data_IF_655639199395
#
_entry.id   IF_655639199395
#
_cell.length_a   1.000
_cell.length_b   1.000
_cell.length_c   1.000
_cell.angle_alpha   90.00
_cell.angle_beta   90.00
_cell.angle_gamma   90.00
#
_symmetry.space_group_name_H-M   'P 1'
#
loop_
_entity.id
_entity.type
_entity.pdbx_description
1 polymer ?
#
# COMPACT_ATOMS: atom_id res chain seq x y z
N UNK A 1 9.12 -20.69 37.82
CA UNK A 1 8.57 -19.72 37.03
C UNK A 1 8.36 -20.46 35.26
N UNK A 2 6.76 -20.62 35.21
CA UNK A 2 6.91 -22.09 34.41
C UNK A 2 6.74 -20.93 32.94
N UNK A 3 7.61 -21.49 31.81
CA UNK A 3 8.27 -20.55 30.50
C UNK A 3 6.51 -20.96 29.57
N UNK A 4 6.18 -19.85 29.24
CA UNK A 4 4.81 -20.20 28.67
C UNK A 4 4.95 -20.63 27.62
N UNK A 5 3.92 -21.59 27.16
CA UNK A 5 3.83 -22.59 26.45
C UNK A 5 3.27 -22.12 24.93
N UNK A 6 4.36 -22.09 24.08
CA UNK A 6 4.18 -20.94 22.46
C UNK A 6 2.90 -21.43 22.22
N UNK A 7 1.96 -20.69 22.31
CA UNK A 7 0.74 -21.03 21.20
C UNK A 7 0.88 -21.56 20.08
N UNK A 8 -0.06 -23.23 19.49
CA UNK A 8 -0.03 -23.78 18.71
C UNK A 8 0.19 -24.09 17.16
N UNK A 9 0.08 -22.21 17.05
CA UNK A 9 0.17 -21.87 15.59
C UNK A 9 0.43 -20.23 15.76
N UNK A 10 1.20 -20.15 14.78
CA UNK A 10 1.75 -18.76 14.80
C UNK A 10 0.92 -18.06 13.42
N UNK A 11 0.23 -16.88 13.80
CA UNK A 11 -1.12 -16.60 12.75
C UNK A 11 0.22 -15.52 12.04
N UNK A 12 -0.68 -15.45 10.71
CA UNK A 12 -0.13 -14.29 10.33
C UNK A 12 -0.61 -13.22 10.10
N UNK A 13 0.43 -11.99 10.32
CA UNK A 13 -0.24 -10.66 10.40
C UNK A 13 -0.08 -10.29 8.92
N UNK A 14 -1.65 -9.99 8.91
CA UNK A 14 -2.33 -9.57 7.41
C UNK A 14 -2.49 -8.16 7.68
N UNK A 15 -2.10 -7.03 6.95
CA UNK A 15 -3.03 -5.83 7.03
C UNK A 15 -4.27 -5.71 6.04
N UNK A 16 -5.19 -4.77 6.16
CA UNK A 16 -5.41 -4.42 5.42
C UNK A 16 -5.27 -3.58 3.91
N UNK A 17 -4.53 -2.94 4.10
CA UNK A 17 -3.78 -2.50 2.74
C UNK A 17 -2.66 -3.52 2.31
N UNK A 18 -2.59 -4.42 3.04
CA UNK A 18 -1.61 -5.44 1.98
C UNK A 18 -2.41 -6.30 0.88
N UNK A 19 -3.58 -6.13 0.46
CA UNK A 19 -4.51 -5.90 -0.39
C UNK A 19 -4.23 -4.84 -1.73
N UNK A 20 -3.79 -3.90 -1.08
CA UNK A 20 -3.86 -2.94 -1.72
C UNK A 20 -2.32 -2.34 -2.54
N UNK A 21 -1.57 -3.30 -1.57
CA UNK A 21 -0.31 -3.82 -2.43
C UNK A 21 0.25 -4.04 -3.07
N UNK A 22 -0.66 -5.64 -2.73
CA UNK A 22 -0.67 -6.71 -3.87
C UNK A 22 -1.02 -6.43 -5.18
N UNK A 23 -2.13 -5.55 -5.49
CA UNK A 23 -2.80 -5.30 -6.70
C UNK A 23 -2.06 -3.98 -7.34
N UNK A 24 -1.05 -3.05 -6.81
CA UNK A 24 -0.42 -2.25 -7.03
C UNK A 24 0.95 -2.64 -7.72
N UNK A 25 1.46 -3.75 -7.05
CA UNK A 25 2.48 -4.60 -7.35
C UNK A 25 2.37 -5.40 -8.67
N UNK A 26 0.90 -6.52 -8.75
CA UNK A 26 0.55 -6.60 -9.75
C UNK A 26 0.29 -6.26 -11.23
N UNK A 27 0.23 -4.91 -11.09
CA UNK A 27 -0.04 -3.43 -12.25
C UNK A 27 1.14 -2.98 -12.17
N UNK A 28 1.99 -2.78 -11.53
CA UNK A 28 2.97 -1.75 -11.87
C UNK A 28 4.79 -2.15 -11.69
N UNK A 29 4.52 -2.89 -11.47
CA UNK A 29 5.93 -4.25 -10.97
C UNK A 29 7.05 -3.63 -11.58
N UNK A 30 6.81 -3.63 -13.00
CA UNK A 30 7.99 -3.87 -13.68
C UNK A 30 8.09 -1.86 -13.86
N UNK A 31 7.52 -1.08 -13.94
CA UNK A 31 8.02 0.33 -14.64
C UNK A 31 8.59 1.36 -13.36
N UNK A 32 8.15 0.91 -11.98
CA UNK A 32 8.61 2.29 -11.34
C UNK A 32 9.25 1.58 -10.00
N UNK A 33 10.00 1.00 -10.14
CA UNK A 33 11.04 0.41 -8.88
C UNK A 33 12.43 1.61 -8.41
N UNK A 34 12.16 2.71 -7.92
CA UNK A 34 13.08 3.18 -6.84
C UNK A 34 13.51 2.39 -6.13
N UNK A 35 14.46 1.96 -5.89
CA UNK A 35 15.09 1.26 -5.23
C UNK A 35 14.79 1.80 -3.71
N UNK A 36 13.91 1.29 -2.65
CA UNK A 36 14.02 1.67 -1.38
C UNK A 36 14.97 1.37 -0.03
N UNK A 37 15.67 2.50 0.53
CA UNK A 37 16.19 2.30 1.01
C UNK A 37 15.99 1.87 2.81
N UNK A 38 16.32 0.58 3.20
CA UNK A 38 15.53 0.14 4.58
C UNK A 38 16.29 1.02 5.51
N UNK A 39 17.53 1.51 5.36
CA UNK A 39 18.18 2.36 5.99
C UNK A 39 17.56 4.46 6.65
N UNK A 40 17.34 4.43 5.63
CA UNK A 40 16.77 6.10 5.60
C UNK A 40 14.80 5.63 5.72
N UNK A 41 14.54 5.98 6.68
CA UNK A 41 12.54 5.98 7.03
C UNK A 41 12.45 7.09 6.31
N UNK A 42 12.68 8.18 5.85
CA UNK A 42 12.18 8.86 4.96
C UNK A 42 12.29 8.43 3.15
N UNK A 43 12.82 7.13 3.02
CA UNK A 43 12.52 6.60 1.37
C UNK A 43 11.71 5.36 1.63
N UNK A 44 10.90 5.22 2.71
CA UNK A 44 10.32 4.48 3.23
C UNK A 44 9.04 5.42 2.59
N UNK A 45 8.21 5.95 3.78
CA UNK A 45 7.24 6.78 3.30
C UNK A 45 7.30 7.84 1.83
N UNK A 46 8.36 7.72 1.03
CA UNK A 46 8.41 8.28 -0.11
C UNK A 46 8.20 7.80 -1.32
N UNK A 47 8.22 6.54 -0.94
CA UNK A 47 8.08 5.16 -2.03
C UNK A 47 6.35 5.22 -2.78
N UNK A 48 6.36 5.46 -3.91
CA UNK A 48 5.39 5.71 -4.74
C UNK A 48 4.17 4.61 -4.15
N UNK A 49 4.88 3.29 -4.13
CA UNK A 49 3.76 2.22 -3.23
C UNK A 49 2.24 3.00 -2.11
N UNK A 50 3.97 3.51 -0.96
CA UNK A 50 2.96 4.06 -0.06
C UNK A 50 2.46 5.06 -0.37
N UNK A 51 2.69 6.51 -1.02
CA UNK A 51 1.84 7.16 -1.57
C UNK A 51 0.59 6.35 -2.37
N UNK A 52 0.53 5.60 -2.83
CA UNK A 52 -0.53 4.96 -3.48
C UNK A 52 -1.67 4.25 -2.72
N UNK A 53 -1.43 3.64 -1.58
CA UNK A 53 -1.87 3.30 -0.49
C UNK A 53 -2.52 4.14 0.44
N UNK A 54 -1.87 5.10 0.68
CA UNK A 54 -2.31 6.32 1.42
C UNK A 54 -3.45 7.26 0.49
N UNK A 55 -3.34 7.73 -0.76
CA UNK A 55 -4.59 7.80 -1.94
C UNK A 55 -5.59 7.19 -1.80
N UNK A 56 -5.45 5.78 -1.85
CA UNK A 56 -6.36 5.10 -1.95
C UNK A 56 -7.20 5.18 -1.07
N UNK A 57 -6.94 5.09 0.47
CA UNK A 57 -7.61 4.81 1.75
C UNK A 57 -8.04 6.33 1.55
N UNK A 58 -7.56 7.25 1.45
CA UNK A 58 -8.09 8.72 1.59
C UNK A 58 -9.07 8.62 0.70
N UNK A 59 -9.28 8.26 -0.43
CA UNK A 59 -9.89 8.19 -1.73
C UNK A 59 -11.08 7.45 -1.12
N UNK A 60 -10.85 6.41 -0.64
CA UNK A 60 -11.93 5.22 -0.53
C UNK A 60 -12.57 6.04 0.92
N UNK A 61 -12.23 6.81 1.70
CA UNK A 61 -12.99 6.85 2.56
C UNK A 61 -13.81 8.35 2.80
N UNK A 62 -13.51 9.17 1.49
CA UNK A 62 -14.61 10.34 0.82
C UNK A 62 -15.61 9.85 0.07
N UNK A 63 -15.47 8.87 -0.38
CA UNK A 63 -16.60 8.51 -1.35
C UNK A 63 -17.31 7.27 -1.02
N UNK A 64 -18.17 6.93 -0.32
CA UNK A 64 -18.33 5.72 0.17
C UNK A 64 -19.63 5.19 -0.38
N UNK A 65 -19.19 4.77 -1.65
CA UNK A 65 -20.03 4.45 -2.82
C UNK A 65 -19.41 3.78 -4.16
N UNK A 66 -18.59 4.51 -4.72
CA UNK A 66 -17.82 4.70 -5.84
C UNK A 66 -16.79 3.15 -5.72
N UNK A 67 -17.27 2.97 -7.16
CA UNK A 67 -16.86 1.28 -7.80
C UNK A 67 -15.37 1.30 -7.72
N UNK A 68 -15.00 0.22 -7.39
CA UNK A 68 -13.38 0.19 -7.06
C UNK A 68 -12.44 0.45 -8.25
N UNK A 69 -12.81 0.27 -9.29
CA UNK A 69 -12.43 1.09 -10.65
C UNK A 69 -11.89 2.67 -11.23
N UNK A 70 -13.22 3.16 -10.18
CA UNK A 70 -12.99 4.57 -10.14
C UNK A 70 -12.55 4.64 -9.05
N UNK A 71 -12.17 4.37 -7.86
CA UNK A 71 -11.29 4.69 -6.94
C UNK A 71 -9.89 4.73 -7.61
N UNK A 72 -9.17 3.78 -7.80
CA UNK A 72 -8.26 3.57 -8.96
C UNK A 72 -7.97 4.08 -9.84
N UNK A 73 -8.91 4.98 -10.94
CA UNK A 73 -8.74 6.14 -11.94
C UNK A 73 -7.85 7.36 -11.18
N UNK A 74 -9.19 7.81 -9.59
CA UNK A 74 -9.05 8.69 -8.86
C UNK A 74 -7.53 8.83 -8.64
N UNK A 75 -7.11 7.77 -8.51
CA UNK A 75 -5.58 7.54 -7.30
C UNK A 75 -4.72 7.83 -8.39
N UNK A 76 -4.96 7.01 -9.43
CA UNK A 76 -4.19 7.03 -10.73
C UNK A 76 -3.39 8.47 -11.31
N UNK A 77 -4.49 9.49 -11.28
CA UNK A 77 -5.03 10.81 -11.64
C UNK A 77 -4.10 11.93 -10.80
N UNK A 78 -4.60 11.41 -9.44
CA UNK A 78 -3.93 12.01 -8.52
C UNK A 78 -2.36 12.37 -8.26
N UNK A 79 -1.64 10.71 -8.37
CA UNK A 79 -0.29 10.55 -8.53
C UNK A 79 -0.04 10.85 -9.60
N UNK A 80 -0.06 11.19 -10.61
CA UNK A 80 0.05 11.46 -12.30
C UNK A 80 0.30 12.79 -12.22
N UNK A 81 -0.16 13.59 -11.39
CA UNK A 81 -0.86 15.15 -11.27
C UNK A 81 0.33 15.20 -10.05
N UNK A 82 1.15 14.89 -9.53
CA UNK A 82 2.51 14.57 -8.49
C UNK A 82 3.58 14.43 -9.40
N UNK A 83 3.63 13.99 -10.67
CA UNK A 83 4.23 13.27 -11.41
C UNK A 83 5.67 11.82 -10.84
N UNK A 84 4.23 11.20 -10.57
CA UNK A 84 4.53 9.60 -10.05
C UNK A 84 4.02 8.59 -11.28
N UNK A 85 3.56 8.87 -11.82
CA UNK A 85 2.58 8.30 -13.24
C UNK A 85 2.99 8.89 -14.40
#
# INVERSE_FOLDING_TARGET
>A
MERPTPPSKVKNLIYPEDYIRGNFMKTYDHKNTKYVRLDDSKTLTDHVMDKYVNCFIEVSQRDDGKDAKEVVAAVEAMLANDGLF
#
